data_IF_546265058959
#
_entry.id   IF_546265058959
#
_cell.length_a   1.000
_cell.length_b   1.000
_cell.length_c   1.000
_cell.angle_alpha   90.00
_cell.angle_beta   90.00
_cell.angle_gamma   90.00
#
_symmetry.space_group_name_H-M   'P 1'
#
loop_
_entity.id
_entity.type
_entity.pdbx_description
1 polymer ?
#
# COMPACT_ATOMS: atom_id res chain seq x y z
N UNK A 1 5.23 8.86 -25.22
CA UNK A 1 5.52 8.03 -24.27
C UNK A 1 4.46 7.37 -24.08
N UNK A 2 4.73 5.96 -24.09
CA UNK A 2 3.21 4.77 -23.88
C UNK A 2 3.22 4.56 -22.58
N UNK A 3 2.40 3.95 -22.34
CA UNK A 3 1.82 3.50 -20.76
C UNK A 3 3.62 2.36 -20.48
N UNK A 4 3.10 2.69 -19.03
CA UNK A 4 4.77 2.01 -18.24
C UNK A 4 3.20 0.77 -17.69
N UNK A 5 3.78 -0.33 -18.44
CA UNK A 5 3.06 -1.72 -17.62
C UNK A 5 3.94 -2.42 -16.36
N UNK A 6 4.68 -2.10 -16.32
CA UNK A 6 5.55 -2.89 -14.81
C UNK A 6 4.91 -2.03 -13.82
N UNK A 7 4.50 -1.08 -13.77
CA UNK A 7 3.70 0.07 -12.93
C UNK A 7 2.67 -0.37 -12.53
N UNK A 8 1.90 -1.06 -13.85
CA UNK A 8 0.26 -1.61 -13.76
C UNK A 8 0.50 -2.80 -13.34
N UNK A 9 1.33 -3.39 -13.31
CA UNK A 9 1.59 -4.88 -12.83
C UNK A 9 1.67 -4.80 -11.24
N UNK A 10 2.85 -4.03 -10.98
CA UNK A 10 2.96 -3.62 -9.52
C UNK A 10 1.85 -3.19 -8.68
N UNK A 11 1.00 -2.57 -8.95
CA UNK A 11 -0.60 -1.80 -8.91
C UNK A 11 -1.17 -3.43 -8.98
N UNK A 12 -1.54 -4.61 -9.61
CA UNK A 12 -1.99 -5.78 -9.57
C UNK A 12 -1.68 -6.78 -8.60
N UNK A 13 -0.19 -6.59 -8.41
CA UNK A 13 0.37 -7.59 -7.34
C UNK A 13 -0.19 -6.87 -5.97
N UNK A 14 -0.31 -5.56 -5.70
CA UNK A 14 -0.21 -4.90 -4.38
C UNK A 14 -1.87 -5.12 -4.44
N UNK A 15 -2.54 -4.71 -5.07
CA UNK A 15 -4.00 -5.05 -4.57
C UNK A 15 -4.65 -6.85 -4.20
N UNK A 16 -3.77 -7.55 -4.95
CA UNK A 16 -4.04 -9.43 -4.71
C UNK A 16 -3.24 -8.73 -3.32
N UNK A 17 -1.96 -8.61 -2.93
CA UNK A 17 -2.12 -8.90 -1.39
C UNK A 17 -2.70 -8.26 -0.63
N UNK A 18 -3.12 -7.19 -0.82
CA UNK A 18 -4.24 -6.32 0.20
C UNK A 18 -5.86 -7.52 0.43
N UNK A 19 -6.10 -7.83 -0.88
CA UNK A 19 -7.45 -8.78 -1.11
C UNK A 19 -6.74 -9.67 0.09
N UNK A 20 -5.67 -10.44 -0.39
CA UNK A 20 -5.11 -11.50 0.35
C UNK A 20 -4.67 -11.27 2.45
N UNK A 21 -4.45 -10.25 2.16
CA UNK A 21 -4.41 -10.16 4.27
C UNK A 21 -5.67 -9.47 4.65
N UNK A 22 -6.50 -8.53 4.25
CA UNK A 22 -7.22 -8.52 4.77
C UNK A 22 -9.14 -9.70 4.98
N UNK A 23 -8.44 -10.57 3.09
CA UNK A 23 -9.32 -11.62 3.75
C UNK A 23 -8.85 -12.77 4.81
N UNK A 24 -8.05 -12.68 5.04
CA UNK A 24 -6.81 -13.77 5.67
C UNK A 24 -7.11 -13.13 7.44
N UNK A 25 -7.28 -11.97 7.68
CA UNK A 25 -7.60 -11.05 8.60
C UNK A 25 -9.14 -11.19 9.36
N UNK A 26 -10.23 -12.15 8.24
CA UNK A 26 -11.75 -12.26 8.18
C UNK A 26 -11.38 -13.88 8.73
N UNK A 27 -10.96 -14.11 8.02
CA UNK A 27 -10.97 -15.77 8.32
C UNK A 27 -9.81 -16.62 8.72
N UNK A 28 -9.15 -15.81 9.55
CA UNK A 28 -8.43 -16.74 10.68
C UNK A 28 -7.69 -17.86 10.67
N UNK A 29 -6.86 -18.53 10.20
CA UNK A 29 -6.86 -20.37 10.61
C UNK A 29 -6.68 -20.50 11.98
N UNK A 30 -7.87 -21.65 12.50
CA UNK A 30 -7.94 -22.38 14.02
C UNK A 30 -5.78 -22.98 14.58
N UNK A 31 -6.02 -22.28 15.43
CA UNK A 31 -4.77 -23.06 16.34
C UNK A 31 -3.56 -22.64 15.44
N UNK A 32 -3.60 -21.62 15.01
CA UNK A 32 -1.90 -21.72 13.83
C UNK A 32 -1.44 -20.00 14.50
N UNK A 33 -0.10 -20.75 14.95
CA UNK A 33 1.20 -19.50 15.40
C UNK A 33 1.34 -19.02 13.69
N UNK A 34 1.01 -17.52 13.49
CA UNK A 34 1.47 -17.07 11.98
C UNK A 34 2.86 -17.09 12.36
N UNK A 35 3.92 -16.76 13.44
CA UNK A 35 5.36 -16.56 13.82
C UNK A 35 5.79 -17.80 13.08
N UNK A 36 5.02 -19.32 14.14
CA UNK A 36 5.97 -20.04 14.04
C UNK A 36 5.52 -21.29 12.65
N UNK A 37 4.59 -20.73 11.93
CA UNK A 37 4.47 -22.00 11.11
C UNK A 37 4.55 -21.54 9.38
N UNK A 38 5.29 -21.76 8.86
CA UNK A 38 6.02 -21.34 7.52
C UNK A 38 4.87 -20.81 6.22
N UNK A 39 4.07 -21.33 6.48
CA UNK A 39 3.04 -21.02 4.94
C UNK A 39 1.99 -19.55 5.57
N UNK A 40 1.89 -19.62 6.71
CA UNK A 40 0.97 -18.25 7.45
C UNK A 40 2.03 -17.26 7.29
N UNK A 41 3.33 -17.32 8.07
CA UNK A 41 4.66 -16.63 8.00
C UNK A 41 4.53 -15.83 6.91
N UNK A 42 4.75 -16.56 5.25
CA UNK A 42 4.50 -16.36 4.33
C UNK A 42 3.69 -15.64 3.48
N UNK A 43 2.58 -15.83 3.89
CA UNK A 43 1.18 -14.94 3.62
C UNK A 43 0.93 -13.69 4.40
N UNK A 44 1.53 -13.74 5.22
CA UNK A 44 1.51 -12.57 6.22
C UNK A 44 2.78 -11.50 6.07
N UNK A 45 3.83 -11.74 5.45
CA UNK A 45 5.00 -11.34 4.96
C UNK A 45 4.67 -10.31 3.36
N UNK A 46 3.65 -11.40 2.37
CA UNK A 46 3.34 -11.29 1.43
C UNK A 46 2.37 -9.46 1.85
N UNK A 47 1.74 -10.38 2.15
CA UNK A 47 0.26 -9.13 2.18
C UNK A 47 0.98 -7.90 3.34
N UNK A 48 2.06 -8.10 4.10
CA UNK A 48 2.50 -6.39 4.65
C UNK A 48 3.08 -5.84 3.53
N UNK A 49 3.56 -6.75 2.13
CA UNK A 49 4.02 -5.99 1.22
C UNK A 49 2.86 -4.80 0.87
N UNK A 50 1.70 -5.04 0.64
CA UNK A 50 0.68 -4.47 -0.22
C UNK A 50 0.94 -3.32 -0.15
N UNK A 51 0.80 -2.70 1.06
CA UNK A 51 0.95 -0.92 1.52
C UNK A 51 1.71 -0.60 0.98
N UNK A 52 3.71 -0.90 1.15
CA UNK A 52 4.35 -0.09 0.85
C UNK A 52 4.46 -0.51 -0.86
N UNK A 53 3.82 -1.16 -1.31
CA UNK A 53 4.01 -1.35 -3.13
C UNK A 53 2.60 -0.23 -3.37
N UNK A 54 1.83 0.16 -3.10
CA UNK A 54 0.83 0.75 -3.25
C UNK A 54 1.24 2.09 -3.22
N UNK A 55 1.39 2.63 -1.79
CA UNK A 55 2.04 4.09 -1.56
C UNK A 55 3.43 4.33 -2.74
N UNK A 56 4.03 3.33 -3.06
CA UNK A 56 5.31 3.59 -3.76
C UNK A 56 5.19 4.02 -5.32
N UNK A 57 4.27 3.25 -5.52
CA UNK A 57 3.06 3.11 -7.02
C UNK A 57 2.36 4.32 -7.25
N UNK A 58 1.76 4.87 -6.04
CA UNK A 58 0.66 5.71 -5.68
C UNK A 58 1.85 7.72 -6.29
N UNK A 59 3.04 7.35 -5.27
CA UNK A 59 4.00 8.41 -5.53
C UNK A 59 4.89 8.16 -6.95
N UNK A 60 4.96 7.21 -7.11
CA UNK A 60 5.43 7.19 -8.66
C UNK A 60 5.02 7.67 -9.99
N UNK A 61 3.38 7.51 -9.93
CA UNK A 61 2.45 7.93 -10.91
C UNK A 61 1.82 9.31 -10.54
N UNK A 62 1.80 9.57 -9.71
CA UNK A 62 1.46 11.35 -9.21
C UNK A 62 2.83 12.05 -9.87
N UNK A 63 3.60 11.63 -9.33
CA UNK A 63 5.43 12.84 -10.02
C UNK A 63 5.29 12.08 -11.00
N UNK A 64 5.21 11.39 -12.07
CA UNK A 64 5.82 10.84 -12.99
C UNK A 64 4.32 11.98 -14.11
N UNK A 65 3.14 11.90 -13.79
CA UNK A 65 2.81 12.78 -13.88
C UNK A 65 2.10 13.94 -14.01
N UNK A 66 2.78 14.53 -13.11
CA UNK A 66 3.33 16.24 -13.07
C UNK A 66 4.28 16.47 -13.92
N UNK A 67 5.62 15.40 -13.81
CA UNK A 67 6.36 16.25 -14.84
C UNK A 67 5.93 16.27 -16.20
N UNK A 68 5.58 15.09 -16.80
CA UNK A 68 4.62 15.32 -17.68
C UNK A 68 4.08 16.39 -18.26
N UNK A 69 3.07 16.20 -17.69
CA UNK A 69 1.83 17.36 -17.47
C UNK A 69 2.40 18.95 -17.47
N UNK A 70 3.86 19.26 -17.00
CA UNK A 70 4.26 20.39 -16.60
C UNK A 70 3.13 21.03 -15.72
N UNK A 71 2.43 20.31 -15.03
CA UNK A 71 1.85 21.04 -13.44
C UNK A 71 2.22 22.27 -12.94
N UNK A 72 1.61 23.23 -13.45
CA UNK A 72 1.90 24.22 -12.44
C UNK A 72 0.86 25.28 -11.96
N UNK A 73 0.81 25.95 -10.92
CA UNK A 73 -0.80 26.87 -10.26
C UNK A 73 -2.01 26.59 -9.71
N UNK A 74 -2.85 26.96 -10.33
CA UNK A 74 -4.13 25.98 -10.86
C UNK A 74 -4.17 24.87 -11.07
N UNK A 75 -3.41 24.53 -12.18
CA UNK A 75 -3.35 23.14 -12.55
C UNK A 75 -3.54 21.67 -11.65
N UNK A 76 -2.93 22.52 -10.31
CA UNK A 76 -2.59 21.20 -9.05
C UNK A 76 -3.45 21.49 -8.77
N UNK A 77 -4.06 22.47 -8.21
CA UNK A 77 -5.47 22.42 -7.51
C UNK A 77 -6.63 21.41 -8.21
N UNK A 78 -6.71 21.71 -9.87
CA UNK A 78 -7.98 20.98 -10.30
C UNK A 78 -7.25 19.70 -10.30
N UNK A 79 -6.41 19.28 -10.19
CA UNK A 79 -5.90 18.01 -10.62
C UNK A 79 -6.38 17.38 -9.06
N UNK A 80 -5.46 17.89 -7.96
CA UNK A 80 -5.34 17.62 -6.04
C UNK A 80 -6.83 17.22 -5.91
N UNK A 81 -8.03 18.37 -5.95
CA UNK A 81 -9.00 18.98 -5.19
C UNK A 81 -9.87 17.61 -5.53
N UNK A 82 -10.37 16.93 -6.85
CA UNK A 82 -10.96 15.84 -6.49
C UNK A 82 -10.42 14.60 -6.53
N UNK A 83 -9.34 14.28 -6.21
CA UNK A 83 -8.72 12.96 -6.13
C UNK A 83 -8.38 13.21 -4.67
N UNK A 84 -8.36 14.23 -3.81
CA UNK A 84 -8.40 14.42 -2.26
C UNK A 84 -9.92 13.85 -1.40
N UNK A 85 -10.72 14.80 -2.37
CA UNK A 85 -12.35 14.77 -2.18
C UNK A 85 -12.94 12.71 -2.59
N UNK A 86 -12.39 12.28 -3.63
CA UNK A 86 -12.88 11.11 -3.85
C UNK A 86 -12.07 9.83 -2.99
N UNK A 87 -10.84 10.09 -2.50
CA UNK A 87 -10.24 9.34 -1.95
C UNK A 87 -10.44 9.31 -0.19
N UNK A 88 -10.96 10.64 0.15
CA UNK A 88 -11.71 10.70 1.45
C UNK A 88 -12.69 9.99 1.70
N UNK A 89 -13.79 10.65 0.70
CA UNK A 89 -15.27 9.83 0.69
C UNK A 89 -15.23 8.35 0.29
N UNK A 90 -13.92 7.76 -0.30
CA UNK A 90 -13.91 6.54 -0.45
C UNK A 90 -13.21 5.71 0.91
N UNK A 91 -12.87 6.13 1.63
CA UNK A 91 -12.03 6.00 2.79
C UNK A 91 -13.22 6.31 3.83
N UNK A 92 -14.11 6.95 4.30
CA UNK A 92 -15.18 6.85 4.88
C UNK A 92 -16.27 5.76 4.46
N UNK A 93 -16.41 5.22 3.16
CA UNK A 93 -17.40 4.39 2.55
C UNK A 93 -16.72 2.74 2.99
N UNK A 94 -14.85 2.86 3.06
CA UNK A 94 -14.77 1.61 3.43
C UNK A 94 -14.95 1.56 4.64
N UNK A 95 -14.60 2.45 5.78
CA UNK A 95 -14.64 2.14 7.21
C UNK A 95 -16.30 1.51 7.68
N UNK A 96 -17.14 2.49 6.81
CA UNK A 96 -19.10 1.98 7.14
C UNK A 96 -19.03 0.59 6.11
N UNK A 97 -18.39 0.07 5.33
CA UNK A 97 -18.84 -1.41 4.94
C UNK A 97 -18.03 -2.29 5.54
N UNK A 98 -16.66 -1.73 6.58
CA UNK A 98 -16.54 -2.64 7.41
C UNK A 98 -15.89 -2.13 8.67
N UNK A 99 -16.65 -1.28 9.20
CA UNK A 99 -17.38 -1.29 10.42
C UNK A 99 -17.18 -2.04 12.01
N UNK A 100 -16.60 -1.65 12.87
CA UNK A 100 -16.47 -2.57 13.90
C UNK A 100 -17.89 -2.79 14.64
N UNK A 101 -18.88 -1.98 14.79
CA UNK A 101 -20.06 -2.23 15.03
C UNK A 101 -21.15 -3.64 14.07
N UNK A 102 -20.05 -3.58 13.36
CA UNK A 102 -21.38 -4.82 12.16
C UNK A 102 -19.77 -5.90 12.26
N UNK A 103 -19.14 -6.04 13.22
CA UNK A 103 -18.11 -6.88 12.94
C UNK A 103 -16.27 -6.73 12.24
N UNK A 104 -16.90 -5.64 11.67
CA UNK A 104 -15.56 -5.18 10.73
C UNK A 104 -14.67 -4.85 11.60
N UNK A 105 -13.86 -3.68 11.03
CA UNK A 105 -12.48 -3.35 11.79
C UNK A 105 -11.93 -1.81 12.16
N UNK A 106 -12.97 -0.77 11.46
CA UNK A 106 -12.52 0.30 11.36
C UNK A 106 -13.80 1.16 11.87
N UNK A 107 -13.55 2.55 13.02
CA UNK A 107 -14.23 3.46 13.48
C UNK A 107 -14.42 4.04 11.78
N UNK A 108 -16.14 4.88 11.97
CA UNK A 108 -16.49 5.47 10.79
C UNK A 108 -15.26 6.26 10.20
N UNK A 109 -14.31 7.14 11.41
CA UNK A 109 -13.47 8.30 10.87
C UNK A 109 -12.30 7.84 10.86
N UNK A 110 -12.25 6.89 11.66
CA UNK A 110 -10.73 5.97 10.92
C UNK A 110 -9.81 6.50 9.93
N UNK A 111 -8.51 7.56 10.03
CA UNK A 111 -7.58 7.76 8.67
C UNK A 111 -6.73 6.30 8.47
N UNK A 112 -6.94 6.09 7.58
CA UNK A 112 -6.74 4.61 6.51
C UNK A 112 -5.43 4.58 5.69
N UNK A 113 -5.60 4.17 4.75
CA UNK A 113 -4.17 4.49 3.48
C UNK A 113 -4.57 5.21 2.27
N UNK A 114 -6.54 5.25 2.56
CA UNK A 114 -6.66 6.23 1.29
C UNK A 114 -6.50 7.90 1.93
N UNK A 115 -6.98 7.85 2.95
CA UNK A 115 -6.09 9.29 3.96
C UNK A 115 -5.18 9.46 3.55
N UNK A 116 -3.97 8.59 3.68
CA UNK A 116 -2.72 9.13 3.64
C UNK A 116 -2.27 9.07 1.67
N UNK A 117 -2.83 8.34 1.15
CA UNK A 117 -3.05 8.84 -0.29
C UNK A 117 -3.29 10.78 -0.58
N UNK A 118 -4.67 10.88 -0.10
CA UNK A 118 -4.88 12.24 -0.43
C UNK A 118 -3.76 13.11 0.79
N UNK A 119 -3.23 12.87 1.64
CA UNK A 119 -1.74 13.58 2.21
C UNK A 119 -1.33 13.42 0.90
N UNK A 120 -0.93 12.64 0.46
CA UNK A 120 0.56 12.36 -0.59
C UNK A 120 -0.03 13.23 -1.69
N UNK A 121 -1.21 13.33 -2.13
CA UNK A 121 -1.38 14.24 -3.16
C UNK A 121 -1.46 15.91 -2.95
N UNK A 122 -2.05 16.08 -1.70
CA UNK A 122 -1.50 17.30 -1.20
C UNK A 122 -0.52 17.93 -1.18
N UNK A 123 0.87 16.87 -0.33
CA UNK A 123 2.35 17.22 -0.71
C UNK A 123 2.90 17.37 -1.83
N UNK A 124 2.06 16.10 -2.75
CA UNK A 124 3.02 16.56 -3.84
C UNK A 124 3.55 17.65 -5.14
N UNK A 125 2.56 18.80 -4.60
CA UNK A 125 3.11 19.59 -5.62
C UNK A 125 4.41 20.50 -4.78
N UNK A 126 4.74 20.49 -3.55
CA UNK A 126 6.06 20.86 -3.00
C UNK A 126 6.93 19.79 -3.62
N UNK A 127 7.29 18.28 -3.33
CA UNK A 127 7.69 17.52 -3.49
C UNK A 127 8.10 17.10 -5.62
N UNK A 128 7.45 17.95 -5.30
CA UNK A 128 8.01 17.62 -7.25
C UNK A 128 9.01 18.43 -7.28
N UNK A 129 8.76 19.84 -6.93
CA UNK A 129 9.75 20.64 -6.64
C UNK A 129 10.89 20.66 -6.20
N UNK A 130 11.49 19.79 -5.44
CA UNK A 130 12.62 19.96 -4.55
C UNK A 130 13.07 18.74 -5.31
N UNK A 131 15.02 18.54 -5.59
CA UNK A 131 15.55 18.29 -6.11
C UNK A 131 15.43 16.56 -5.25
N UNK A 132 16.12 15.49 -5.91
CA UNK A 132 16.49 13.96 -5.84
C UNK A 132 16.99 13.86 -4.49
N UNK A 133 18.49 14.70 -4.17
CA UNK A 133 19.20 14.54 -3.09
C UNK A 133 18.47 15.13 -2.04
N UNK A 134 17.55 15.93 -2.32
CA UNK A 134 16.81 17.03 -0.86
C UNK A 134 15.39 15.86 -0.26
N UNK A 135 14.94 15.13 -1.58
CA UNK A 135 13.90 14.10 -1.69
C UNK A 135 14.60 12.43 -0.83
N UNK A 136 15.67 12.31 -1.12
CA UNK A 136 16.18 11.33 -0.77
C UNK A 136 17.10 11.90 1.51
N UNK A 137 16.84 13.04 1.39
CA UNK A 137 17.21 12.97 2.47
C UNK A 137 15.90 13.06 3.86
N UNK A 138 15.14 13.63 2.93
CA UNK A 138 13.60 13.59 3.45
C UNK A 138 13.00 12.50 4.05
N UNK A 139 13.12 11.61 2.60
CA UNK A 139 12.74 9.91 2.54
C UNK A 139 14.04 9.56 4.08
N UNK A 140 14.94 9.76 4.44
CA UNK A 140 15.81 8.92 5.07
C UNK A 140 15.24 9.83 6.71
N UNK A 141 14.61 10.91 6.56
CA UNK A 141 14.42 11.62 7.96
C UNK A 141 12.83 11.16 8.52
N UNK A 142 11.72 10.37 7.35
CA UNK A 142 10.56 10.31 8.12
C UNK A 142 10.88 8.64 8.13
N UNK A 143 12.30 8.07 7.27
CA UNK A 143 12.12 6.06 7.96
C UNK A 143 12.42 6.44 9.15
N UNK A 144 13.19 7.21 9.98
CA UNK A 144 13.89 7.19 11.53
C UNK A 144 12.89 7.94 12.34
N UNK A 145 12.01 8.62 11.77
CA UNK A 145 10.99 9.59 12.74
C UNK A 145 10.93 8.50 13.60
N UNK A 146 9.99 6.88 13.01
CA UNK A 146 9.37 6.28 14.20
C UNK A 146 10.30 5.71 15.61
N UNK A 147 12.04 5.90 15.21
CA UNK A 147 13.00 5.66 16.60
C UNK A 147 13.07 7.37 17.63
N UNK A 148 12.74 7.97 16.74
CA UNK A 148 12.61 9.38 17.24
C UNK A 148 11.72 10.03 18.10
N UNK A 149 10.10 9.68 17.46
CA UNK A 149 9.16 9.39 18.38
C UNK A 149 8.73 8.78 19.40
N UNK A 150 9.57 7.36 19.63
CA UNK A 150 9.55 6.67 20.92
C UNK A 150 8.20 6.15 20.91
N UNK A 151 7.62 6.64 22.20
CA UNK A 151 6.54 6.06 22.62
C UNK A 151 5.00 6.98 21.83
N UNK A 152 5.41 8.08 21.51
CA UNK A 152 4.74 8.85 20.64
C UNK A 152 4.05 8.17 19.36
N UNK A 153 4.74 7.19 18.71
CA UNK A 153 4.44 6.56 17.90
C UNK A 153 3.23 5.30 18.31
N UNK A 154 3.17 4.69 19.63
CA UNK A 154 2.41 4.20 19.98
C UNK A 154 2.60 2.43 20.17
N UNK A 155 3.55 1.98 19.85
CA UNK A 155 4.15 1.06 20.07
C UNK A 155 3.37 -0.32 20.51
N UNK A 156 3.05 0.11 21.91
CA UNK A 156 2.30 -0.83 23.03
C UNK A 156 0.57 -0.33 22.23
N UNK A 157 0.16 0.24 22.17
CA UNK A 157 -1.25 0.57 21.54
C UNK A 157 -2.04 -0.59 21.03
N UNK A 158 -2.80 -0.40 21.45
CA UNK A 158 -3.92 -1.61 20.92
C UNK A 158 -4.72 -1.14 19.54
N UNK A 159 -5.36 -2.09 18.30
CA UNK A 159 -5.57 -1.81 17.42
C UNK A 159 -7.05 -0.76 17.94
N UNK A 160 -7.98 -1.05 19.26
CA UNK A 160 -8.65 0.21 19.03
C UNK A 160 -8.37 1.17 19.15
N UNK A 161 -7.09 1.64 20.11
CA UNK A 161 -6.73 2.60 20.45
C UNK A 161 -5.70 3.27 18.72
N UNK A 162 -5.54 2.62 17.73
CA UNK A 162 -5.18 3.30 16.66
C UNK A 162 -6.49 3.70 15.76
N UNK A 163 -7.55 3.20 15.96
CA UNK A 163 -8.54 3.14 14.97
C UNK A 163 -9.50 4.46 15.20
N UNK A 164 -9.78 4.84 17.03
CA UNK A 164 -10.54 5.50 17.35
C UNK A 164 -10.01 7.01 17.55
N UNK A 165 -10.81 8.04 17.67
CA UNK A 165 -10.21 9.51 17.88
C UNK A 165 -11.28 10.31 18.33
N UNK A 166 -11.15 11.07 19.65
CA UNK A 166 -11.70 12.23 20.36
C UNK A 166 -11.73 13.08 20.07
N UNK A 167 -11.86 13.93 18.74
CA UNK A 167 -12.51 15.21 18.10
C UNK A 167 -11.10 15.83 17.37
N UNK A 168 -11.03 16.56 16.52
CA UNK A 168 -10.06 16.87 15.14
C UNK A 168 -8.46 16.60 15.86
N UNK A 169 -8.24 17.01 17.41
CA UNK A 169 -6.31 16.87 17.37
C UNK A 169 -6.33 15.81 17.13
N UNK A 170 -7.20 14.72 17.98
CA UNK A 170 -6.45 13.56 17.71
C UNK A 170 -6.81 12.76 16.68
N UNK A 171 -7.72 13.19 16.06
CA UNK A 171 -7.73 12.48 14.75
C UNK A 171 -6.55 12.86 13.69
N UNK A 172 -6.02 14.14 13.83
CA UNK A 172 -4.49 14.55 13.02
C UNK A 172 -3.61 13.67 13.74
N UNK A 173 -3.27 13.78 14.52
CA UNK A 173 -2.51 12.65 15.58
C UNK A 173 -2.71 11.12 15.14
N UNK A 174 -3.72 10.61 14.51
CA UNK A 174 -3.76 9.35 14.38
C UNK A 174 -3.39 9.30 12.47
N UNK A 175 -3.81 10.39 11.91
CA UNK A 175 -3.41 11.09 10.49
C UNK A 175 -1.86 11.06 10.10
N UNK A 176 -1.62 11.75 11.24
CA UNK A 176 -0.10 11.98 11.10
C UNK A 176 1.06 10.86 11.72
N UNK A 177 0.78 10.61 13.16
CA UNK A 177 2.07 10.34 13.63
C UNK A 177 1.49 8.60 14.25
N UNK A 178 0.67 8.66 14.72
CA UNK A 178 0.24 7.29 15.33
C UNK A 178 -1.29 5.96 15.09
N UNK A 179 -1.83 6.65 13.97
CA UNK A 179 -2.69 5.68 13.64
C UNK A 179 -3.01 4.38 12.39
N UNK A 180 -3.32 4.02 12.37
CA UNK A 180 -3.14 2.94 11.25
C UNK A 180 -2.35 2.80 10.02
N UNK A 181 -2.20 4.17 9.40
CA UNK A 181 -0.88 4.39 8.08
C UNK A 181 -0.73 5.95 8.33
N UNK A 182 0.01 6.18 9.51
CA UNK A 182 0.33 7.44 9.29
C UNK A 182 1.49 8.01 8.65
N UNK A 183 1.27 9.45 7.96
CA UNK A 183 1.80 10.20 7.13
C UNK A 183 3.33 9.58 7.62
N UNK A 184 3.71 9.67 8.51
CA UNK A 184 5.29 9.36 9.22
C UNK A 184 5.23 7.92 9.69
N UNK A 185 5.79 7.21 9.25
CA UNK A 185 6.92 6.98 8.28
C UNK A 185 6.50 6.53 6.72
N UNK A 186 5.18 6.72 6.63
CA UNK A 186 4.56 6.02 5.12
C UNK A 186 4.83 6.74 4.30
N UNK A 187 5.27 8.23 4.23
CA UNK A 187 5.12 9.17 3.29
C UNK A 187 6.58 8.96 2.51
N UNK A 188 7.49 7.80 3.35
CA UNK A 188 8.80 7.76 2.58
C UNK A 188 8.71 6.85 1.41
N UNK A 189 7.54 6.00 1.60
CA UNK A 189 7.24 5.69 0.00
C UNK A 189 6.91 5.81 -0.91
N UNK A 190 6.29 7.28 -1.12
CA UNK A 190 5.14 8.41 -1.78
C UNK A 190 6.89 8.50 -1.96
N UNK A 191 7.97 9.36 -1.28
CA UNK A 191 9.14 9.82 -1.44
C UNK A 191 10.02 8.67 -3.05
N UNK A 192 9.87 7.41 -2.17
CA UNK A 192 10.80 6.60 -2.91
C UNK A 192 9.69 6.26 -3.84
N UNK A 193 8.76 6.44 -4.37
CA UNK A 193 8.23 6.33 -5.93
C UNK A 193 8.61 7.51 -6.61
N UNK A 194 8.80 8.62 -6.19
CA UNK A 194 8.84 9.87 -7.01
C UNK A 194 10.65 9.76 -7.18
N UNK A 195 11.32 9.24 -6.50
CA UNK A 195 12.82 9.03 -6.57
C UNK A 195 12.69 7.83 -7.82
N UNK A 196 11.82 6.41 -7.83
CA UNK A 196 12.10 5.60 -9.03
C UNK A 196 11.69 5.63 -10.52
N UNK A 197 10.61 7.12 -9.67
CA UNK A 197 10.43 7.77 -11.49
C UNK A 197 11.74 8.55 -12.21
N UNK A 198 12.46 9.20 -11.22
CA UNK A 198 13.41 9.69 -11.46
C UNK A 198 14.63 9.30 -12.21
N UNK A 199 14.79 8.74 -11.34
CA UNK A 199 16.14 7.39 -11.51
C UNK A 199 15.64 6.21 -12.42
N UNK A 200 14.44 6.10 -13.46
CA UNK A 200 14.26 5.26 -14.17
C UNK A 200 15.10 5.13 -15.46
N UNK A 201 15.58 5.89 -15.80
CA UNK A 201 17.23 5.51 -16.80
C UNK A 201 18.76 5.37 -15.80
N UNK A 202 18.78 5.60 -14.67
CA UNK A 202 19.88 5.34 -13.94
C UNK A 202 19.82 3.65 -13.06
N UNK A 203 19.49 3.12 -13.88
CA UNK A 203 20.15 1.55 -13.53
C UNK A 203 21.13 1.17 -12.61
N UNK A 204 22.11 2.44 -12.17
CA UNK A 204 23.22 1.85 -11.15
C UNK A 204 22.82 2.79 -10.19
N UNK A 205 22.03 3.86 -9.76
CA UNK A 205 21.70 4.40 -8.43
C UNK A 205 20.61 3.31 -8.34
N UNK A 206 20.01 3.05 -9.07
CA UNK A 206 18.97 1.75 -8.52
C UNK A 206 19.53 0.70 -7.96
N UNK A 207 20.39 0.05 -8.64
CA UNK A 207 20.99 -1.03 -7.85
C UNK A 207 21.69 -0.84 -6.39
N UNK A 208 22.32 0.38 -6.17
CA UNK A 208 22.77 0.94 -5.31
C UNK A 208 22.13 0.84 -4.04
N UNK A 209 20.75 1.83 -4.37
CA UNK A 209 19.76 2.00 -3.38
C UNK A 209 19.33 0.61 -2.58
N UNK A 210 19.31 -0.25 -3.81
CA UNK A 210 18.95 -2.12 -3.74
C UNK A 210 19.76 -2.82 -2.69
N UNK A 211 21.47 -2.33 -2.95
CA UNK A 211 21.92 -3.04 -1.97
C UNK A 211 22.58 -2.66 -0.72
N UNK A 212 22.13 -1.24 -0.49
CA UNK A 212 22.02 -0.56 1.21
C UNK A 212 21.12 -0.96 1.93
N UNK A 213 19.84 -1.40 1.06
CA UNK A 213 18.70 -2.03 1.45
C UNK A 213 18.90 -3.48 1.78
N UNK A 214 19.42 -4.09 1.12
CA UNK A 214 19.85 -5.55 1.42
C UNK A 214 20.79 -5.96 2.26
N UNK A 215 21.83 -4.99 2.80
CA UNK A 215 22.77 -5.14 3.38
C UNK A 215 21.89 -4.68 5.05
N UNK A 216 20.68 -3.82 4.80
CA UNK A 216 20.34 -3.55 6.35
C UNK A 216 18.97 -4.78 6.33
N UNK A 217 18.47 -5.35 5.10
CA UNK A 217 17.91 -6.42 5.45
C UNK A 217 18.89 -7.86 6.04
N UNK A 218 19.85 -7.99 5.57
CA UNK A 218 21.02 -8.96 6.08
C UNK A 218 21.24 -8.49 7.40
N UNK A 219 21.07 -7.19 7.85
CA UNK A 219 21.19 -7.22 9.36
C UNK A 219 19.98 -7.27 10.00
N UNK A 220 18.87 -6.88 9.59
CA UNK A 220 17.93 -7.10 10.70
C UNK A 220 17.19 -8.92 10.61
N UNK A 221 17.67 -9.74 9.82
CA UNK A 221 17.64 -10.98 9.61
C UNK A 221 18.99 -12.08 10.76
N UNK A 222 20.08 -11.11 10.63
CA UNK A 222 21.16 -11.40 11.71
C UNK A 222 20.97 -11.40 13.27
N UNK A 223 20.51 -9.78 13.03
CA UNK A 223 20.09 -9.72 14.52
C UNK A 223 18.53 -10.72 15.23
N UNK A 224 18.13 -10.83 14.50
CA UNK A 224 16.65 -11.86 15.08
C UNK A 224 17.12 -12.85 15.38
N UNK A 225 18.07 -13.66 14.71
CA UNK A 225 18.64 -14.59 14.91
C UNK A 225 19.82 -14.81 16.31
N UNK A 226 20.39 -13.80 16.63
CA UNK A 226 21.15 -13.68 17.46
C UNK A 226 20.37 -13.03 18.59
N UNK A 227 19.52 -12.38 18.64
CA UNK A 227 18.70 -11.94 19.92
C UNK A 227 17.40 -13.06 20.30
N UNK A 228 17.43 -13.98 19.85
CA UNK A 228 16.83 -14.78 19.68
C UNK A 228 15.04 -14.35 19.63
N UNK A 229 14.68 -13.02 18.39
CA UNK A 229 13.74 -12.60 18.51
C UNK A 229 12.88 -12.90 17.29
N UNK A 230 11.51 -12.69 17.53
CA UNK A 230 10.78 -12.83 15.46
C UNK A 230 11.20 -11.65 15.12
N UNK A 231 11.43 -12.20 13.36
CA UNK A 231 11.64 -11.24 12.88
C UNK A 231 10.39 -10.47 12.48
N UNK A 232 9.52 -10.57 12.16
CA UNK A 232 8.36 -9.80 11.53
C UNK A 232 7.12 -10.36 12.34
N UNK A 233 6.08 -9.49 12.85
CA UNK A 233 4.88 -9.34 13.04
C UNK A 233 4.26 -8.22 12.69
N UNK A 234 2.77 -8.51 12.60
CA UNK A 234 2.27 -7.28 12.22
C UNK A 234 1.92 -6.26 13.12
N UNK A 235 2.19 -6.56 14.31
CA UNK A 235 2.07 -5.75 15.79
C UNK A 235 2.49 -7.02 16.63
N UNK A 236 3.28 -6.15 17.93
CA UNK A 236 4.06 -6.98 18.62
C UNK A 236 5.65 -6.72 19.07
N UNK A 237 6.12 -7.65 19.53
CA UNK A 237 7.54 -7.54 19.75
C UNK A 237 8.04 -8.32 18.55
N UNK A 238 8.91 -7.62 18.01
CA UNK A 238 9.89 -8.40 16.44
C UNK A 238 10.86 -6.94 16.28
N UNK A 239 11.28 -7.52 15.77
CA UNK A 239 12.49 -6.83 14.62
C UNK A 239 11.85 -5.66 13.46
N UNK A 240 11.03 -6.72 13.12
CA UNK A 240 10.02 -5.95 12.01
C UNK A 240 8.66 -5.94 12.71
N UNK A 241 8.17 -4.10 12.86
CA UNK A 241 6.36 -4.48 13.01
C UNK A 241 5.80 -3.32 12.30
N UNK A 242 4.41 -3.94 11.56
CA UNK A 242 3.82 -2.95 10.61
C UNK A 242 2.68 -1.95 11.34
N UNK A 243 2.21 -2.40 12.26
CA UNK A 243 1.79 -1.65 13.30
C UNK A 243 2.51 -0.94 14.90
N UNK A 244 2.83 -0.22 14.82
CA UNK A 244 3.12 0.50 14.15
C UNK A 244 4.66 0.66 12.95
N UNK A 245 4.73 1.27 12.08
CA UNK A 245 5.45 0.78 10.94
C UNK A 245 6.94 1.35 11.39
N UNK A 246 7.71 0.48 12.58
CA UNK A 246 9.12 0.70 12.87
C UNK A 246 9.56 0.89 11.39
N UNK A 247 11.17 1.57 11.63
CA UNK A 247 11.78 2.05 10.75
C UNK A 247 12.60 0.80 10.01
N UNK A 248 12.74 -0.10 10.84
CA UNK A 248 13.23 -1.59 10.31
C UNK A 248 12.28 -2.21 8.96
N UNK A 249 11.35 -1.98 9.67
CA UNK A 249 10.20 -2.39 8.69
C UNK A 249 9.67 -1.47 7.20
N UNK A 250 10.34 -0.49 7.76
CA UNK A 250 10.24 0.43 5.88
C UNK A 250 11.14 0.12 4.79
N UNK A 251 12.65 0.08 5.84
CA UNK A 251 14.11 -0.42 5.23
C UNK A 251 13.60 -1.34 4.55
N UNK A 252 13.42 -2.79 4.91
CA UNK A 252 13.37 -3.87 4.29
C UNK A 252 11.93 -4.21 3.27
N UNK A 253 11.03 -3.22 3.86
CA UNK A 253 9.85 -2.94 2.94
C UNK A 253 10.33 -2.57 1.19
N UNK A 254 10.74 -1.49 1.78
CA UNK A 254 11.50 -0.56 0.34
C UNK A 254 12.27 -1.32 -0.22
N UNK A 255 13.25 -2.54 0.22
CA UNK A 255 14.14 -2.73 -0.47
C UNK A 255 13.49 -4.11 -1.13
N UNK A 256 12.57 -4.78 -0.97
CA UNK A 256 11.36 -5.49 -1.47
C UNK A 256 10.91 -4.67 -2.70
N UNK A 257 10.60 -3.44 -2.31
CA UNK A 257 9.56 -2.79 -3.56
C UNK A 257 10.45 -2.24 -4.55
N UNK A 258 11.76 -1.81 -4.35
CA UNK A 258 13.17 -1.44 -5.49
C UNK A 258 13.27 -3.25 -6.23
N UNK A 259 13.39 -3.90 -5.42
CA UNK A 259 13.77 -5.20 -6.15
C UNK A 259 12.74 -5.27 -7.37
N UNK A 260 11.28 -5.83 -6.60
CA UNK A 260 10.46 -6.12 -7.58
C UNK A 260 10.41 -5.49 -9.01
N UNK A 261 10.34 -3.94 -8.47
CA UNK A 261 10.19 -2.72 -9.56
C UNK A 261 11.71 -3.09 -10.65
N UNK A 262 12.97 -3.16 -10.07
CA UNK A 262 13.94 -3.59 -11.30
C UNK A 262 13.70 -5.06 -11.82
N UNK A 263 12.87 -5.88 -11.12
CA UNK A 263 12.54 -7.45 -11.71
C UNK A 263 12.00 -7.33 -12.73
N UNK A 264 10.58 -6.60 -12.60
CA UNK A 264 9.11 -6.02 -13.66
C UNK A 264 9.36 -5.17 -14.69
N UNK A 265 10.56 -4.04 -14.37
CA UNK A 265 10.80 -3.27 -15.69
C UNK A 265 12.12 -4.04 -16.61
N UNK A 266 13.18 -5.03 -16.29
CA UNK A 266 13.56 -6.27 -16.82
C UNK A 266 12.66 -7.22 -17.81
N UNK A 267 11.67 -7.78 -16.70
CA UNK A 267 10.55 -8.32 -17.39
C UNK A 267 10.23 -7.59 -19.20
N UNK A 268 9.45 -6.22 -18.76
CA UNK A 268 8.90 -5.52 -19.41
C UNK A 268 9.47 -5.12 -20.88
N UNK A 269 11.16 -5.04 -20.40
CA UNK A 269 11.75 -4.30 -21.70
C UNK A 269 12.24 -5.71 -22.11
N UNK A 270 11.85 -6.99 -21.62
CA UNK A 270 12.61 -8.25 -22.69
C UNK A 270 11.44 -8.43 -23.90
N UNK A 271 12.20 -8.22 -25.18
CA UNK A 271 11.61 -8.81 -26.59
C UNK A 271 10.78 -10.16 -26.46
N UNK A 272 11.58 -11.00 -25.54
CA UNK A 272 11.09 -12.20 -25.68
C UNK A 272 9.84 -12.66 -24.22
N UNK A 273 8.96 -12.07 -24.37
CA UNK A 273 7.93 -12.51 -23.34
C UNK A 273 8.01 -13.41 -22.55
N UNK A 274 8.73 -13.99 -21.57
CA UNK A 274 8.31 -15.51 -21.27
C UNK A 274 6.93 -15.64 -20.59
N UNK A 275 7.09 -16.78 -19.88
CA UNK A 275 5.95 -16.76 -19.02
C UNK A 275 5.45 -16.14 -17.95
N UNK A 276 6.23 -15.35 -17.60
CA UNK A 276 5.84 -14.37 -16.70
C UNK A 276 5.08 -13.18 -16.98
N UNK A 277 5.55 -12.14 -18.10
CA UNK A 277 5.15 -11.68 -19.05
C UNK A 277 3.82 -11.82 -19.46
N UNK A 278 3.86 -12.82 -19.74
CA UNK A 278 2.26 -12.95 -20.14
C UNK A 278 1.63 -13.49 -18.73
N UNK A 279 1.75 -13.64 -17.63
CA UNK A 279 0.89 -13.46 -16.33
C UNK A 279 0.58 -12.20 -16.05
N UNK A 280 1.94 -11.55 -15.94
CA UNK A 280 1.85 -10.46 -15.58
C UNK A 280 0.90 -9.23 -16.65
N UNK A 281 0.30 -9.59 -17.70
CA UNK A 281 -0.38 -9.08 -18.77
C UNK A 281 -1.89 -9.18 -18.32
N UNK A 282 -2.18 -10.42 -17.65
CA UNK A 282 -3.37 -10.69 -16.52
C UNK A 282 -3.64 -10.25 -15.68
N UNK A 283 -2.81 -9.49 -15.19
CA UNK A 283 -2.68 -8.44 -13.48
C UNK A 283 -3.07 -7.25 -14.16
N UNK A 284 -2.61 -6.76 -15.13
CA UNK A 284 -2.90 -5.77 -15.96
C UNK A 284 -4.29 -4.51 -15.73
N UNK A 285 -5.21 -5.33 -16.00
CA UNK A 285 -7.01 -4.94 -15.54
C UNK A 285 -6.86 -4.71 -14.10
N UNK A 286 -6.30 -5.55 -13.23
CA UNK A 286 -6.38 -5.09 -11.64
C UNK A 286 -6.10 -3.83 -11.18
N UNK A 287 -4.49 -3.88 -12.06
CA UNK A 287 -3.72 -3.07 -11.01
C UNK A 287 -3.89 -1.15 -11.77
N UNK A 288 -4.86 -1.67 -13.08
CA UNK A 288 -5.51 -0.42 -13.45
C UNK A 288 -6.81 0.02 -12.91
N UNK A 289 -7.57 -1.31 -12.18
CA UNK A 289 -8.63 -0.81 -11.25
C UNK A 289 -8.50 -1.08 -9.84
N UNK A 290 -7.22 -0.88 -9.02
CA UNK A 290 -6.67 -0.75 -7.70
C UNK A 290 -7.60 -0.46 -7.17
N UNK A 291 -8.39 0.99 -6.70
CA UNK A 291 -8.93 2.06 -5.89
C UNK A 291 -10.56 1.29 -6.24
N UNK A 292 -11.03 1.00 -7.24
CA UNK A 292 -12.32 0.40 -7.41
C UNK A 292 -12.28 -1.04 -6.51
N UNK A 293 -11.05 -1.97 -7.10
CA UNK A 293 -11.09 -3.20 -6.21
C UNK A 293 -10.77 -2.92 -4.80
N UNK A 294 -9.96 -2.00 -4.05
CA UNK A 294 -10.16 -1.77 -2.81
C UNK A 294 -11.43 -1.58 -2.10
N UNK A 295 -12.50 -0.89 -2.82
CA UNK A 295 -13.55 -0.44 -2.08
C UNK A 295 -14.66 -1.87 -2.34
N UNK A 296 -14.75 -2.22 -3.54
CA UNK A 296 -14.99 -3.40 -3.89
C UNK A 296 -15.17 -4.59 -2.81
N UNK A 297 -13.74 -5.51 -2.50
CA UNK A 297 -13.13 -6.34 -1.66
C UNK A 297 -13.47 -6.15 -0.57
N UNK A 298 -13.63 -4.53 0.67
CA UNK A 298 -14.16 -3.81 1.86
C UNK A 298 -15.82 -4.48 1.50
N UNK A 299 -16.52 -4.56 0.51
CA UNK A 299 -18.17 -4.49 0.77
C UNK A 299 -18.31 -6.21 0.58
N UNK A 300 -17.24 -7.06 -0.03
CA UNK A 300 -17.72 -8.28 -0.18
C UNK A 300 -16.89 -9.05 1.27
N UNK A 301 -16.16 -8.38 2.15
CA UNK A 301 -15.41 -8.71 3.45
C UNK A 301 -16.69 -8.13 4.46
N UNK A 302 -17.28 -6.97 4.00
CA UNK A 302 -18.43 -6.54 5.01
C UNK A 302 -19.81 -7.18 4.79
N UNK A 303 -20.10 -8.02 3.46
CA UNK A 303 -21.27 -8.38 3.36
C UNK A 303 -20.84 -9.74 3.98
N UNK A 304 -19.76 -10.52 4.12
CA UNK A 304 -19.89 -11.91 4.59
C UNK A 304 -19.63 -11.92 6.09
N UNK A 305 -19.27 -10.59 6.11
CA UNK A 305 -19.11 -10.81 8.29
C UNK A 305 -20.49 -10.35 8.59
N UNK A 306 -21.45 -9.65 7.68
CA UNK A 306 -22.24 -8.98 8.61
C UNK A 306 -23.65 -10.89 8.60
N UNK A 307 -22.79 -11.39 7.70
CA UNK A 307 -23.95 -12.65 7.56
C UNK A 307 -23.26 -13.88 7.80
N UNK A 308 -22.12 -13.80 7.60
CA UNK A 308 -21.65 -15.30 8.84
C UNK A 308 -20.61 -14.75 9.91
N UNK A 309 -20.70 -13.43 10.27
CA UNK A 309 -20.09 -13.38 12.08
C UNK A 309 -18.07 -13.66 11.13
N UNK A 310 -17.53 -13.24 12.05
CA UNK A 310 -15.67 -13.28 12.04
C UNK A 310 -15.84 -14.64 12.42
N UNK A 311 -14.91 -16.06 12.46
CA UNK A 311 -14.61 -16.86 12.87
C UNK A 311 -13.31 -17.81 12.65
N UNK A 312 -12.82 -18.51 13.14
CA UNK A 312 -11.50 -19.32 12.64
C UNK A 312 -12.08 -20.49 11.99
N UNK A 313 -11.52 -20.93 10.70
CA UNK A 313 -11.51 -21.88 10.33
C UNK A 313 -10.57 -22.49 10.20
N UNK A 314 -10.38 -23.78 9.71
CA UNK A 314 -9.61 -24.72 9.28
C UNK A 314 -8.36 -24.35 8.87
N UNK A 315 -7.12 -24.84 8.57
CA UNK A 315 -6.32 -24.13 7.78
C UNK A 315 -6.39 -24.04 6.69
N UNK A 316 -6.96 -25.01 5.80
CA UNK A 316 -7.14 -25.62 4.73
C UNK A 316 -8.34 -25.02 4.06
N UNK A 317 -9.74 -24.36 4.44
CA UNK A 317 -10.50 -23.64 4.28
C UNK A 317 -10.04 -22.21 4.11
N UNK A 318 -9.69 -21.49 5.64
CA UNK A 318 -9.02 -19.99 5.34
C UNK A 318 -8.00 -19.60 4.10
N UNK A 319 -7.49 -20.86 4.19
CA UNK A 319 -6.63 -20.55 3.12
C UNK A 319 -7.35 -20.60 1.65
N UNK A 320 -8.32 -21.84 1.34
CA UNK A 320 -9.07 -21.70 -0.11
C UNK A 320 -9.31 -20.50 -0.12
N UNK A 321 -10.60 -20.57 0.67
CA UNK A 321 -11.14 -18.34 0.77
C UNK A 321 -10.31 -17.27 0.89
N UNK A 322 -9.46 -17.42 1.49
CA UNK A 322 -8.51 -16.29 0.70
C UNK A 322 -7.63 -16.67 -0.47
N UNK A 323 -7.45 -17.54 -1.07
CA UNK A 323 -6.89 -17.62 -2.15
C UNK A 323 -7.70 -17.71 -3.42
N UNK A 324 -9.11 -18.16 -2.93
CA UNK A 324 -10.24 -17.58 -4.13
C UNK A 324 -10.17 -16.51 -3.95
N UNK A 325 -10.58 -15.86 -3.24
CA UNK A 325 -11.41 -13.89 -3.32
C UNK A 325 -10.05 -13.49 -3.70
N UNK A 326 -8.73 -13.68 -3.08
CA UNK A 326 -7.69 -12.94 -4.56
C UNK A 326 -7.88 -12.99 -5.61
N UNK A 327 -7.66 -14.47 -6.51
CA UNK A 327 -7.87 -14.47 -7.20
C UNK A 327 -8.73 -14.35 -8.26
N UNK A 328 -10.52 -14.23 -7.74
CA UNK A 328 -10.93 -13.68 -8.47
C UNK A 328 -10.98 -12.35 -9.16
N UNK A 329 -10.49 -11.79 -8.56
CA UNK A 329 -10.46 -10.20 -9.14
C UNK A 329 -9.80 -10.36 -10.31
N UNK A 330 -9.22 -11.14 -10.61
CA UNK A 330 -7.94 -11.44 -11.94
C UNK A 330 -9.64 -11.30 -13.25
N UNK A 331 -10.21 -12.52 -13.34
CA UNK A 331 -11.02 -12.25 -14.24
C UNK A 331 -12.32 -11.43 -14.12
N UNK A 332 -12.67 -11.15 -12.63
CA UNK A 332 -13.42 -9.83 -13.20
C UNK A 332 -12.63 -8.45 -13.10
N UNK A 333 -11.82 -8.09 -12.95
CA UNK A 333 -11.21 -7.22 -13.72
C UNK A 333 -10.98 -7.11 -15.03
N UNK A 334 -10.82 -8.00 -15.72
CA UNK A 334 -10.23 -8.37 -16.96
C UNK A 334 -11.93 -8.44 -17.38
N UNK A 335 -13.13 -9.12 -17.33
CA UNK A 335 -14.20 -9.05 -17.74
C UNK A 335 -15.01 -7.44 -17.64
N UNK A 336 -14.27 -6.50 -16.56
CA UNK A 336 -14.93 -5.07 -16.53
C UNK A 336 -14.00 -4.35 -17.54
N UNK A 337 -12.82 -4.40 -17.73
CA UNK A 337 -12.24 -3.72 -18.96
C UNK A 337 -13.19 -3.75 -20.14
N UNK A 338 -13.53 -5.42 -20.45
CA UNK A 338 -14.25 -5.70 -21.83
C UNK A 338 -15.98 -4.67 -21.57
N UNK A 339 -16.70 -5.09 -20.56
CA UNK A 339 -17.63 -4.89 -20.56
C UNK A 339 -18.38 -3.19 -19.53
N UNK A 340 -17.59 -2.47 -19.26
CA UNK A 340 -17.48 -1.43 -18.56
C UNK A 340 -16.63 -0.89 -18.30
N UNK A 341 -15.78 -0.29 -18.95
CA UNK A 341 -14.56 0.16 -18.85
C UNK A 341 -14.68 2.13 -18.18
N UNK A 342 -15.94 2.67 -18.55
CA UNK A 342 -15.95 4.00 -18.02
C UNK A 342 -16.63 3.92 -16.85
N UNK A 343 -16.92 2.50 -15.98
CA UNK A 343 -17.45 2.83 -14.78
C UNK A 343 -16.70 1.89 -13.75
N UNK A 344 -15.28 3.12 -12.75
CA UNK A 344 -14.38 2.99 -11.95
C UNK A 344 -14.13 4.49 -11.42
N UNK A 345 -14.21 4.17 -10.30
CA UNK A 345 -13.40 4.94 -9.32
C UNK A 345 -12.58 5.72 -10.24
N UNK A 346 -11.62 5.61 -10.57
CA UNK A 346 -10.03 5.65 -11.26
C UNK A 346 -10.84 6.69 -12.28
N UNK A 347 -11.62 6.09 -13.04
CA UNK A 347 -12.31 7.08 -14.18
C UNK A 347 -13.55 8.35 -13.49
N UNK A 348 -14.11 8.11 -12.69
CA UNK A 348 -14.38 9.41 -11.78
C UNK A 348 -13.39 10.49 -11.42
N UNK A 349 -12.72 9.73 -10.70
CA UNK A 349 -11.31 10.93 -10.68
C UNK A 349 -10.45 11.68 -11.78
N UNK A 350 -10.65 10.73 -12.42
CA UNK A 350 -10.32 11.53 -13.92
C UNK A 350 -11.04 12.11 -14.69
N UNK A 351 -12.21 12.14 -15.12
CA UNK A 351 -13.55 12.89 -15.61
C UNK A 351 -13.62 13.79 -14.95
N UNK A 352 -13.53 14.02 -13.21
CA UNK A 352 -13.62 15.11 -12.43
C UNK A 352 -12.09 16.17 -12.37
N UNK A 353 -11.27 15.50 -12.77
CA UNK A 353 -10.23 16.39 -12.74
C UNK A 353 -10.18 17.10 -14.20
N UNK A 354 -10.88 16.42 -15.67
CA UNK A 354 -10.50 16.94 -16.29
C UNK A 354 -11.25 18.14 -16.52
N UNK A 355 -12.59 18.14 -15.83
CA UNK A 355 -13.38 19.35 -15.99
C UNK A 355 -13.11 20.63 -15.55
N UNK A 356 -12.57 20.32 -13.85
CA UNK A 356 -11.85 21.45 -13.12
C UNK A 356 -10.64 22.04 -13.76
N UNK A 357 -10.36 21.58 -14.64
CA UNK A 357 -8.43 21.79 -15.58
C UNK A 357 -9.41 22.80 -16.75
N UNK A 358 -10.44 23.22 -17.31
CA UNK A 358 -11.10 23.58 -18.49
C UNK A 358 -11.51 25.31 -17.60
#
# INVERSE_FOLDING_TARGET
MGRIRHIDWMKGIAILFMVQVHTAAVVPPTGIDVGHHPLAFLAAALGGMAAPLFVTMSGWGVHASAKRKGREGSDWIAWMVPRVAILFLCQILVNALFNENHGGRFDILTPGILTLFAVSAILMPVLSKIGTFSRGVLMILFILAPSMLGGHAGPEWSWSTRIHSDGLAEWFERLLINGTYPAIPWLSYTILGSLIADLKEDVLNRKRMFLVGLIFTSYTVLASITQNETWALTEGDAILTFFPANSEFVIVSATFVILLQMILDRVENNPEEGAIGGIMRRLEPAGRLSLTIYVGHFALLGAFVATFGRGSFPLEASFALTVIHMIAWIPISIAHERIAPNYSLEQVIRVMSRKLSR
#
